data_IF_900781938566
#
_entry.id   IF_900781938566
#
_cell.length_a   1.000
_cell.length_b   1.000
_cell.length_c   1.000
_cell.angle_alpha   90.00
_cell.angle_beta   90.00
_cell.angle_gamma   90.00
#
_symmetry.space_group_name_H-M   'P 1'
#
loop_
_entity.id
_entity.type
_entity.pdbx_description
1 polymer ?
#
# COMPACT_ATOMS: atom_id res chain seq x y z
N UNK A 1 19.26 -16.65 -22.30
CA UNK A 1 19.59 -15.53 -22.49
C UNK A 1 20.23 -14.94 -21.07
N UNK A 2 21.37 -13.86 -21.47
CA UNK A 2 22.53 -13.31 -20.49
C UNK A 2 21.65 -12.13 -19.41
N UNK A 3 20.86 -12.83 -18.80
CA UNK A 3 20.47 -11.52 -17.69
C UNK A 3 21.11 -11.30 -16.53
N UNK A 4 22.07 -10.02 -16.72
CA UNK A 4 23.27 -9.85 -16.34
C UNK A 4 22.60 -8.91 -14.48
N UNK A 5 21.63 -8.52 -14.42
CA UNK A 5 20.74 -8.29 -13.41
C UNK A 5 20.51 -10.04 -12.40
N UNK A 6 19.84 -10.75 -13.32
CA UNK A 6 19.41 -11.62 -12.19
C UNK A 6 21.34 -12.04 -11.88
N UNK A 7 21.62 -12.65 -12.73
CA UNK A 7 23.35 -13.22 -12.57
C UNK A 7 23.86 -12.35 -11.29
N UNK A 8 24.33 -11.44 -11.26
CA UNK A 8 24.71 -10.06 -10.43
C UNK A 8 24.26 -10.26 -9.05
N UNK A 9 22.20 -10.47 -8.85
CA UNK A 9 21.97 -10.35 -7.99
C UNK A 9 22.00 -12.10 -7.26
N UNK A 10 21.72 -12.53 -8.23
CA UNK A 10 22.29 -14.24 -7.74
C UNK A 10 23.76 -14.78 -6.58
N UNK A 11 24.62 -14.16 -7.42
CA UNK A 11 26.19 -14.67 -7.15
C UNK A 11 26.27 -13.70 -6.00
N UNK A 12 25.69 -12.05 -5.77
CA UNK A 12 25.47 -11.59 -4.73
C UNK A 12 24.98 -11.82 -3.64
N UNK A 13 23.58 -13.25 -3.06
CA UNK A 13 22.99 -13.03 -2.79
C UNK A 13 23.53 -15.08 -2.03
N UNK A 14 24.33 -15.39 -3.61
CA UNK A 14 24.75 -16.86 -3.14
C UNK A 14 23.77 -17.74 -3.40
N UNK A 15 22.87 -17.70 -4.27
CA UNK A 15 21.41 -18.39 -4.44
C UNK A 15 22.13 -19.27 -5.56
N UNK A 16 21.45 -20.98 -5.71
CA UNK A 16 21.75 -21.67 -6.17
C UNK A 16 20.60 -21.20 -8.05
N UNK A 17 21.89 -21.11 -9.04
CA UNK A 17 21.55 -20.13 -10.17
C UNK A 17 20.76 -21.53 -10.75
N UNK A 18 19.06 -21.20 -10.89
CA UNK A 18 18.72 -21.84 -11.73
C UNK A 18 19.04 -21.62 -13.37
N UNK A 19 19.24 -22.78 -13.83
CA UNK A 19 19.40 -22.68 -15.33
C UNK A 19 18.16 -22.45 -16.18
N UNK A 20 17.69 -21.79 -16.69
CA UNK A 20 16.19 -21.73 -17.34
C UNK A 20 16.40 -22.62 -18.77
N UNK A 21 15.42 -23.44 -18.89
CA UNK A 21 15.64 -24.32 -20.49
C UNK A 21 14.41 -23.22 -21.58
N UNK A 22 14.77 -22.94 -22.76
CA UNK A 22 13.96 -22.23 -23.20
C UNK A 22 12.46 -23.30 -23.84
N UNK A 23 12.54 -24.32 -23.86
CA UNK A 23 11.62 -25.26 -23.79
C UNK A 23 10.47 -25.42 -22.88
N UNK A 24 10.87 -25.17 -21.86
CA UNK A 24 9.71 -25.48 -20.37
C UNK A 24 8.64 -24.82 -20.53
N UNK A 25 7.44 -25.57 -20.90
CA UNK A 25 6.20 -25.35 -21.24
C UNK A 25 5.65 -24.46 -19.82
N UNK A 26 6.22 -25.01 -18.51
CA UNK A 26 5.80 -24.24 -17.15
C UNK A 26 6.04 -22.76 -17.17
N UNK A 27 7.09 -22.07 -17.49
CA UNK A 27 7.57 -21.08 -17.35
C UNK A 27 5.86 -19.82 -18.21
N UNK A 28 5.57 -20.44 -19.91
CA UNK A 28 4.73 -20.18 -20.13
C UNK A 28 3.18 -19.92 -19.34
N UNK A 29 2.69 -21.21 -18.46
CA UNK A 29 1.98 -21.02 -17.53
C UNK A 29 2.06 -19.99 -16.61
N UNK A 30 3.09 -20.06 -16.25
CA UNK A 30 3.45 -19.52 -14.90
C UNK A 30 3.26 -18.18 -15.42
N UNK A 31 3.87 -17.31 -16.78
CA UNK A 31 3.87 -15.70 -17.02
C UNK A 31 2.39 -15.67 -17.71
N UNK A 32 1.49 -16.72 -17.76
CA UNK A 32 -0.18 -16.19 -18.27
C UNK A 32 -0.88 -15.94 -16.56
N UNK A 33 -0.14 -17.02 -15.79
CA UNK A 33 -1.08 -16.57 -13.88
C UNK A 33 -0.62 -15.72 -13.48
N UNK A 34 0.48 -15.30 -13.69
CA UNK A 34 0.71 -13.47 -13.51
C UNK A 34 0.40 -12.71 -13.64
N UNK A 35 0.03 -13.11 -15.32
CA UNK A 35 -0.71 -11.86 -15.78
C UNK A 35 -2.01 -11.84 -15.63
N UNK A 36 -2.96 -12.55 -14.91
CA UNK A 36 -4.40 -13.10 -14.60
C UNK A 36 -4.37 -12.11 -13.32
N UNK A 37 -3.26 -12.69 -12.83
CA UNK A 37 -3.35 -11.79 -10.95
C UNK A 37 -3.05 -10.33 -11.34
N UNK A 38 -1.90 -9.84 -12.00
CA UNK A 38 -1.88 -8.21 -12.33
C UNK A 38 -2.86 -7.68 -12.93
N UNK A 39 -3.75 -8.38 -13.48
CA UNK A 39 -5.20 -8.26 -14.34
C UNK A 39 -6.20 -7.93 -13.19
N UNK A 40 -6.13 -8.49 -12.04
CA UNK A 40 -7.01 -8.59 -10.87
C UNK A 40 -7.07 -7.69 -10.07
N UNK A 41 -5.60 -6.99 -10.00
CA UNK A 41 -5.64 -5.63 -9.28
C UNK A 41 -6.55 -4.65 -10.28
N UNK A 42 -6.08 -4.14 -11.18
CA UNK A 42 -6.49 -3.34 -12.08
C UNK A 42 -8.01 -3.03 -12.09
N UNK A 43 -9.03 -4.12 -11.65
CA UNK A 43 -10.43 -4.09 -11.07
C UNK A 43 -10.26 -2.90 -10.24
N UNK A 44 -9.98 -3.47 -8.58
CA UNK A 44 -10.11 -2.18 -8.00
C UNK A 44 -9.51 -1.06 -8.10
N UNK A 45 -8.67 -0.83 -9.07
CA UNK A 45 -7.86 0.13 -9.47
C UNK A 45 -8.51 1.25 -10.34
N UNK A 46 -9.79 0.52 -10.94
CA UNK A 46 -10.68 1.54 -11.48
C UNK A 46 -12.41 1.99 -10.70
N UNK A 47 -12.37 1.17 -9.50
CA UNK A 47 -13.06 1.11 -8.88
C UNK A 47 -12.49 2.14 -7.61
N UNK A 48 -11.68 2.90 -7.96
CA UNK A 48 -10.66 3.81 -6.57
C UNK A 48 -11.60 3.46 -5.18
N UNK A 49 -11.71 1.92 -4.95
CA UNK A 49 -11.74 1.12 -3.38
C UNK A 49 -10.22 0.89 -2.72
N UNK A 50 -9.47 2.81 -2.22
CA UNK A 50 -9.01 2.74 -1.28
C UNK A 50 -8.58 1.40 0.12
N UNK A 51 -10.01 0.83 0.37
CA UNK A 51 -10.04 -0.21 1.37
C UNK A 51 -9.09 -1.01 0.94
N UNK A 52 -9.62 -1.24 -0.03
CA UNK A 52 -9.03 -3.16 -0.35
C UNK A 52 -7.64 -2.72 -0.67
N UNK A 53 -6.79 -1.56 -1.22
CA UNK A 53 -5.35 -1.20 -1.33
C UNK A 53 -4.69 -1.37 0.47
N UNK A 54 -5.51 -0.56 0.92
CA UNK A 54 -4.92 -0.70 2.84
C UNK A 54 -4.96 -2.00 3.15
N UNK A 55 -5.42 -2.79 3.20
CA UNK A 55 -6.01 -4.17 3.21
C UNK A 55 -4.95 -5.23 2.32
N UNK A 56 -4.98 -5.59 1.48
CA UNK A 56 -4.40 -6.39 0.45
C UNK A 56 -2.96 -5.92 0.68
N UNK A 57 -2.41 -4.70 0.45
CA UNK A 57 -0.67 -4.69 0.24
C UNK A 57 0.10 -4.97 1.35
N UNK A 58 -0.07 -4.86 2.92
CA UNK A 58 0.26 -5.21 3.88
C UNK A 58 0.59 -6.81 3.73
N UNK A 59 -0.97 -7.17 3.46
CA UNK A 59 -1.11 -9.12 3.72
C UNK A 59 -0.59 -9.31 2.60
N UNK A 60 0.29 -9.03 1.39
CA UNK A 60 0.79 -9.36 0.01
C UNK A 60 2.29 -9.59 0.85
N UNK A 61 2.60 -8.54 1.11
CA UNK A 61 4.57 -7.88 1.68
C UNK A 61 4.66 -9.06 2.77
N UNK A 62 3.79 -9.33 3.81
CA UNK A 62 3.96 -10.42 4.78
C UNK A 62 4.18 -11.90 4.41
N UNK A 63 3.43 -12.39 3.18
CA UNK A 63 3.36 -13.40 2.71
C UNK A 63 4.73 -13.44 1.96
N UNK A 64 5.01 -12.45 0.95
CA UNK A 64 6.06 -12.69 0.22
C UNK A 64 7.36 -12.27 0.85
N UNK A 65 7.62 -11.25 1.80
CA UNK A 65 8.66 -11.33 2.49
C UNK A 65 9.23 -12.85 2.96
N UNK A 66 7.94 -13.86 3.94
CA UNK A 66 7.88 -14.84 4.55
C UNK A 66 8.42 -16.01 3.59
N UNK A 67 8.12 -15.63 2.03
CA UNK A 67 8.30 -16.70 1.01
C UNK A 67 9.71 -16.18 0.80
N UNK A 68 10.44 -14.64 0.52
CA UNK A 68 11.87 -14.52 0.38
C UNK A 68 12.30 -15.31 1.75
N UNK A 69 12.43 -14.86 2.80
CA UNK A 69 12.85 -15.80 4.07
C UNK A 69 13.08 -17.70 4.33
N UNK A 70 12.12 -17.58 3.89
CA UNK A 70 12.18 -19.27 3.18
C UNK A 70 12.43 -19.68 2.00
N UNK A 71 12.84 -19.17 1.04
CA UNK A 71 13.91 -19.35 -0.42
C UNK A 71 15.24 -19.28 0.45
N UNK A 72 15.45 -18.11 0.98
CA UNK A 72 17.00 -17.92 1.69
C UNK A 72 17.24 -19.11 2.51
N UNK A 73 16.65 -19.10 3.58
CA UNK A 73 16.96 -20.18 4.55
C UNK A 73 16.64 -21.54 4.47
N UNK A 74 15.85 -21.85 2.91
CA UNK A 74 15.57 -23.17 3.24
C UNK A 74 16.18 -23.88 2.53
N UNK A 75 16.36 -25.65 2.60
CA UNK A 75 16.78 -26.62 1.81
C UNK A 75 16.37 -26.69 0.21
N UNK A 76 15.02 -26.50 0.06
CA UNK A 76 14.03 -27.22 -0.61
C UNK A 76 14.59 -26.37 -2.06
N UNK A 77 14.91 -27.39 -2.77
CA UNK A 77 15.11 -27.17 -4.68
C UNK A 77 14.14 -26.50 -5.32
N UNK A 78 13.06 -27.10 -5.03
CA UNK A 78 11.46 -26.43 -5.83
C UNK A 78 11.17 -24.86 -5.47
N UNK A 79 11.21 -24.46 -4.13
CA UNK A 79 11.20 -23.31 -3.35
C UNK A 79 12.61 -21.86 -3.24
N UNK A 80 13.70 -22.93 -3.20
CA UNK A 80 14.91 -22.22 -3.02
C UNK A 80 15.41 -22.08 -4.13
N UNK A 81 15.00 -21.17 -4.88
CA UNK A 81 15.89 -20.98 -6.45
C UNK A 81 15.96 -19.21 -6.47
N UNK A 82 17.18 -19.20 -7.10
CA UNK A 82 17.65 -17.74 -7.51
C UNK A 82 16.00 -17.33 -7.82
N UNK A 83 15.78 -17.73 -8.91
CA UNK A 83 14.34 -17.14 -10.00
C UNK A 83 13.21 -16.31 -8.48
N UNK A 84 12.82 -17.62 -8.17
CA UNK A 84 11.99 -17.57 -6.66
C UNK A 84 12.00 -16.43 -6.01
N UNK A 85 13.29 -16.34 -5.07
CA UNK A 85 13.57 -15.41 -4.66
C UNK A 85 13.64 -13.79 -5.29
N UNK A 86 13.80 -13.71 -6.50
CA UNK A 86 14.44 -12.57 -6.87
C UNK A 86 12.87 -11.82 -7.28
N UNK A 87 11.60 -12.96 -7.87
CA UNK A 87 10.34 -12.53 -7.90
C UNK A 87 10.20 -11.91 -6.25
N UNK A 88 10.57 -12.56 -5.39
CA UNK A 88 9.63 -12.82 -4.05
C UNK A 88 10.27 -10.83 -3.61
N UNK A 89 11.46 -11.00 -4.10
CA UNK A 89 12.04 -9.84 -3.75
C UNK A 89 11.63 -8.38 -4.04
N UNK A 90 11.46 -8.70 -5.43
CA UNK A 90 10.82 -7.62 -6.17
C UNK A 90 9.39 -7.23 -5.94
N UNK A 91 8.86 -8.41 -5.42
CA UNK A 91 7.04 -7.95 -4.90
C UNK A 91 7.50 -7.31 -3.96
N UNK A 92 8.27 -7.36 -2.68
CA UNK A 92 8.31 -7.52 -1.37
C UNK A 92 9.04 -5.68 -1.68
N UNK A 93 9.65 -5.57 -2.80
CA UNK A 93 9.95 -3.73 -3.02
C UNK A 93 8.90 -3.06 -3.85
N UNK A 94 8.04 -3.67 -4.21
CA UNK A 94 7.01 -2.91 -4.90
C UNK A 94 5.83 -2.76 -4.04
N UNK A 95 5.49 -3.92 -3.10
CA UNK A 95 4.58 -3.80 -1.73
C UNK A 95 4.59 -2.52 -1.15
N UNK A 96 6.17 -2.31 -0.52
CA UNK A 96 6.44 -1.40 0.35
C UNK A 96 6.30 0.03 -0.66
N UNK A 97 6.70 0.01 -2.07
CA UNK A 97 6.32 1.30 -2.75
C UNK A 97 5.02 2.18 -2.44
N UNK A 98 4.34 0.43 -2.94
CA UNK A 98 2.60 0.89 -2.60
C UNK A 98 2.32 1.29 -1.32
N UNK A 99 2.86 0.63 -0.36
CA UNK A 99 2.43 0.59 1.31
C UNK A 99 3.02 2.42 1.60
N UNK A 100 4.20 2.96 1.16
CA UNK A 100 4.42 4.02 1.34
C UNK A 100 3.47 4.81 0.69
N UNK A 101 2.94 5.05 -0.38
CA UNK A 101 2.27 6.01 -1.23
C UNK A 101 0.62 5.75 -0.06
N UNK A 102 0.22 4.53 0.03
CA UNK A 102 -1.20 4.44 0.05
C UNK A 102 -1.25 5.36 2.19
N UNK A 103 -0.01 5.17 2.34
CA UNK A 103 0.02 5.76 4.20
C UNK A 103 0.69 7.28 3.91
N UNK A 104 0.78 7.26 3.23
CA UNK A 104 1.09 9.43 2.43
C UNK A 104 -0.68 9.35 2.06
N UNK A 105 -1.16 9.01 1.05
CA UNK A 105 -2.52 9.37 0.84
C UNK A 105 -3.84 9.21 2.40
N UNK A 106 -3.16 8.31 3.21
CA UNK A 106 -4.01 8.15 4.08
C UNK A 106 -3.52 9.19 5.40
N UNK A 107 -2.55 9.65 5.93
CA UNK A 107 -2.43 10.87 6.45
C UNK A 107 -2.67 12.23 5.83
N UNK A 108 -2.61 12.31 4.49
CA UNK A 108 -3.50 13.94 4.20
C UNK A 108 -4.99 13.76 4.44
N UNK A 109 -5.68 12.32 3.89
CA UNK A 109 -7.01 12.38 4.43
C UNK A 109 -7.37 12.75 5.74
N UNK A 110 -6.77 11.81 6.56
CA UNK A 110 -6.93 11.64 7.88
C UNK A 110 -6.98 13.38 8.75
N UNK A 111 -5.73 14.24 7.92
CA UNK A 111 -5.35 15.43 8.30
C UNK A 111 -6.29 16.40 8.10
N UNK A 112 -7.02 15.79 6.92
CA UNK A 112 -7.73 17.04 6.09
C UNK A 112 -9.06 17.08 7.07
N UNK A 113 -9.45 15.55 7.75
CA UNK A 113 -10.69 15.16 8.52
C UNK A 113 -10.70 16.19 9.89
N UNK A 114 -9.34 16.35 10.56
CA UNK A 114 -8.97 16.90 11.66
C UNK A 114 -9.15 18.37 11.19
N UNK A 115 -8.58 18.98 10.24
CA UNK A 115 -8.45 20.21 9.95
C UNK A 115 -10.35 21.07 10.15
N UNK A 116 -11.07 20.22 9.14
CA UNK A 116 -12.56 20.08 8.94
C UNK A 116 -13.46 20.63 10.52
N UNK A 117 -13.02 19.52 11.47
CA UNK A 117 -13.64 19.05 12.67
C UNK A 117 -13.10 20.29 13.87
N UNK A 118 -11.61 20.74 13.46
CA UNK A 118 -11.52 22.08 13.85
C UNK A 118 -12.26 23.34 13.77
N UNK A 119 -12.29 23.44 12.26
CA UNK A 119 -12.96 24.53 11.84
C UNK A 119 -13.92 24.61 11.98
N UNK A 120 -15.07 23.43 12.07
CA UNK A 120 -16.51 23.33 12.73
C UNK A 120 -16.50 23.78 14.28
N UNK A 121 -15.67 23.15 15.37
CA UNK A 121 -15.81 23.66 16.74
C UNK A 121 -15.06 25.52 16.87
N UNK A 122 -14.44 25.86 15.92
CA UNK A 122 -13.80 27.30 15.97
C UNK A 122 -15.20 28.29 15.82
N UNK A 123 -15.81 27.20 14.61
CA UNK A 123 -17.30 28.18 14.30
C UNK A 123 -18.88 28.52 15.23
N UNK A 124 -18.70 27.34 15.36
CA UNK A 124 -19.54 27.12 16.56
C UNK A 124 -19.54 27.96 17.71
N UNK A 125 -17.99 27.64 18.04
CA UNK A 125 -17.83 28.93 19.67
C UNK A 125 -18.20 30.13 19.13
N UNK A 126 -17.73 30.82 18.13
CA UNK A 126 -17.89 32.25 17.54
C UNK A 126 -19.36 32.40 17.37
N UNK A 127 -19.80 31.47 16.73
CA UNK A 127 -21.45 31.97 16.39
C UNK A 127 -22.44 32.06 17.48
N UNK A 128 -21.99 30.67 18.82
CA UNK A 128 -22.25 30.84 19.98
C UNK A 128 -22.23 32.19 20.89
N UNK A 129 -20.96 32.97 21.12
CA UNK A 129 -20.62 33.94 21.47
C UNK A 129 -21.22 35.29 20.73
N UNK A 130 -21.08 35.37 19.60
CA UNK A 130 -22.16 36.48 18.71
C UNK A 130 -23.78 36.33 19.40
N UNK A 131 -24.48 35.38 19.33
CA UNK A 131 -25.48 35.16 19.49
C UNK A 131 -25.91 35.44 21.23
N UNK A 132 -24.83 35.04 21.85
CA UNK A 132 -24.97 35.97 23.34
C UNK A 132 -24.95 36.79 23.58
N UNK A 133 -24.21 37.91 22.44
CA UNK A 133 -23.95 39.22 22.15
C UNK A 133 -25.24 39.61 22.31
N UNK A 134 -25.83 39.54 21.27
CA UNK A 134 -27.12 39.81 20.89
C UNK A 134 -28.06 39.89 21.63
N UNK A 135 -28.29 38.41 22.21
CA UNK A 135 -29.05 38.66 23.28
C UNK A 135 -29.23 39.44 24.70
N UNK A 136 -27.87 39.76 24.74
CA UNK A 136 -27.13 41.11 26.05
C UNK A 136 -28.18 41.77 25.60
N UNK A 137 -27.71 42.66 24.28
CA UNK A 137 -27.84 43.84 23.79
C UNK A 137 -29.55 43.66 23.52
N UNK A 138 -30.36 42.98 22.92
CA UNK A 138 -31.94 43.26 23.39
C UNK A 138 -32.48 43.21 24.64
N UNK A 139 -31.87 42.55 25.28
CA UNK A 139 -32.29 42.57 27.20
C UNK A 139 -32.34 44.27 27.98
N UNK A 140 -31.13 44.40 27.36
CA UNK A 140 -30.39 45.83 28.21
C UNK A 140 -31.59 47.31 26.79
N UNK A 141 -31.80 46.91 25.61
CA UNK A 141 -32.77 47.91 25.39
C UNK A 141 -33.87 47.70 25.83
N UNK A 142 -34.46 46.25 26.30
CA UNK A 142 -36.17 46.30 26.56
C UNK A 142 -35.95 46.72 28.36
N UNK A 143 -34.76 47.05 28.64
CA UNK A 143 -34.78 47.22 30.01
C UNK A 143 -34.63 48.98 30.12
N UNK A 144 -34.42 49.68 28.62
CA UNK A 144 -34.38 51.31 28.76
C UNK A 144 -35.72 51.75 28.85
N UNK A 145 -36.84 51.08 28.30
CA UNK A 145 -38.19 51.55 27.94
C UNK A 145 -38.74 51.29 29.46
#
# INVERSE_FOLDING_TARGET
MNSGFVLLLSTSMQLPIVEIDDYNPIFGILALLFGVLAMSDLVPLFEANTMYFESITPSRLVVFFSLAAYSYLGDSLYFCNNIVFIYCFMEVWFNMLLFSSLKDEKYTRIKAEIERLQSEEFDDETNSAQRFEEIMEDIKDQAAQ
#
